data_IF_035674293350
#
_entry.id   IF_035674293350
#
_cell.length_a   1.000
_cell.length_b   1.000
_cell.length_c   1.000
_cell.angle_alpha   90.00
_cell.angle_beta   90.00
_cell.angle_gamma   90.00
#
_symmetry.space_group_name_H-M   'P 1'
#
loop_
_entity.id
_entity.type
_entity.pdbx_description
1 polymer ?
#
# COMPACT_ATOMS: atom_id res chain seq x y z
N UNK A 1 -13.93 7.41 18.27
CA UNK A 1 -13.29 6.81 17.11
C UNK A 1 -12.74 8.19 16.41
N UNK A 2 -11.43 7.77 15.95
CA UNK A 2 -10.48 8.74 14.84
C UNK A 2 -10.56 8.25 13.97
N UNK A 3 -11.26 8.00 12.72
CA UNK A 3 -11.34 7.80 11.16
C UNK A 3 -10.02 8.76 11.04
N UNK A 4 -8.88 8.22 10.74
CA UNK A 4 -7.36 8.83 10.27
C UNK A 4 -7.82 10.08 9.55
N UNK A 5 -7.49 10.96 9.18
CA UNK A 5 -7.35 11.97 8.71
C UNK A 5 -5.98 11.44 7.60
N UNK A 6 -6.36 10.96 5.97
CA UNK A 6 -5.82 10.12 5.43
C UNK A 6 -5.00 11.23 4.84
N UNK A 7 -3.51 11.21 5.03
CA UNK A 7 -2.28 12.17 4.58
C UNK A 7 -2.85 12.54 3.01
N UNK A 8 -2.97 14.05 2.77
CA UNK A 8 -2.81 14.53 1.69
C UNK A 8 -2.58 14.40 0.72
N UNK A 9 -0.95 13.67 0.84
CA UNK A 9 -0.36 12.97 -0.57
C UNK A 9 -0.75 11.59 -1.06
N UNK A 10 -2.01 11.20 -0.29
CA UNK A 10 -2.41 9.61 -1.21
C UNK A 10 -4.28 10.10 -1.22
N UNK A 11 -4.33 11.16 -1.30
CA UNK A 11 -6.02 11.53 -1.98
C UNK A 11 -6.24 11.20 -3.51
N UNK A 12 -5.45 11.10 -4.13
CA UNK A 12 -5.17 10.61 -5.51
C UNK A 12 -5.22 9.34 -5.58
N UNK A 13 -4.82 8.46 -4.60
CA UNK A 13 -5.40 6.83 -4.55
C UNK A 13 -6.22 6.53 -4.89
N UNK A 14 -6.54 5.01 -5.95
CA UNK A 14 -7.67 4.54 -6.18
C UNK A 14 -7.88 3.17 -5.37
N UNK A 15 -9.00 3.16 -4.64
CA UNK A 15 -9.24 2.06 -3.44
C UNK A 15 -8.62 0.67 -4.80
N UNK A 16 -8.31 -0.56 -4.19
CA UNK A 16 -8.16 -1.99 -5.17
C UNK A 16 -9.61 -2.22 -5.27
N UNK A 17 -10.67 -2.13 -4.72
CA UNK A 17 -11.96 -2.05 -4.86
C UNK A 17 -12.54 -1.49 -6.34
N UNK A 18 -12.07 -0.34 -6.14
CA UNK A 18 -12.35 0.79 -7.20
C UNK A 18 -11.88 0.45 -8.46
N UNK A 19 -10.92 0.17 -8.47
CA UNK A 19 -9.64 -0.05 -9.42
C UNK A 19 -10.49 -1.47 -10.32
N UNK A 20 -10.67 -2.20 -9.36
CA UNK A 20 -11.67 -3.49 -10.28
C UNK A 20 -12.40 -3.91 -10.77
N UNK A 21 -12.94 -2.27 -11.10
CA UNK A 21 -14.41 -1.98 -11.76
C UNK A 21 -13.70 -1.98 -13.05
N UNK A 22 -12.68 -2.18 -13.32
CA UNK A 22 -12.22 -1.59 -15.20
C UNK A 22 -11.15 -1.96 -14.88
N UNK A 23 -10.02 -2.95 -14.27
CA UNK A 23 -8.97 -3.28 -14.24
C UNK A 23 -8.55 -4.56 -13.62
N UNK A 24 -7.58 -4.93 -13.86
CA UNK A 24 -7.04 -6.41 -12.73
C UNK A 24 -6.24 -6.06 -12.19
N UNK A 25 -6.51 -7.00 -11.01
CA UNK A 25 -5.62 -7.13 -9.51
C UNK A 25 -4.21 -7.24 -9.78
N UNK A 26 -3.42 -7.28 -10.77
CA UNK A 26 -2.06 -7.58 -11.12
C UNK A 26 -1.08 -6.09 -11.25
N UNK A 27 -2.34 -5.84 -12.17
CA UNK A 27 -1.84 -4.16 -12.45
C UNK A 27 -2.22 -3.04 -11.39
N UNK A 28 -2.71 -3.41 -10.99
CA UNK A 28 -2.84 -2.65 -9.44
C UNK A 28 -1.70 -1.94 -8.26
N UNK A 29 -0.92 -3.08 -8.85
CA UNK A 29 0.26 -3.34 -7.95
C UNK A 29 1.44 -2.78 -8.96
N UNK A 30 1.39 -2.46 -9.93
CA UNK A 30 2.34 -1.72 -11.19
C UNK A 30 1.83 -0.46 -11.08
N UNK A 31 1.08 0.52 -10.34
CA UNK A 31 0.38 1.95 -10.70
C UNK A 31 1.69 2.40 -10.26
N UNK A 32 1.47 3.59 -10.28
CA UNK A 32 2.45 4.62 -9.71
C UNK A 32 2.07 4.96 -8.25
N UNK A 33 0.98 5.13 -8.47
CA UNK A 33 -0.02 5.59 -6.68
C UNK A 33 0.44 4.56 -5.47
N UNK A 34 0.18 3.64 -6.43
CA UNK A 34 0.09 2.23 -5.55
C UNK A 34 1.88 2.10 -4.88
N UNK A 35 2.85 1.98 -5.96
CA UNK A 35 4.37 2.25 -5.88
C UNK A 35 4.50 3.41 -4.66
N UNK A 36 3.95 4.48 -4.83
CA UNK A 36 4.29 5.78 -3.78
C UNK A 36 3.95 5.08 -2.48
N UNK A 37 2.51 4.82 -2.06
CA UNK A 37 2.53 4.09 -1.03
C UNK A 37 3.41 3.14 -0.69
N UNK A 38 3.71 2.36 -0.77
CA UNK A 38 4.58 1.15 -0.96
C UNK A 38 5.97 1.84 -0.06
N UNK A 39 6.20 2.81 -1.42
CA UNK A 39 7.70 2.92 -0.89
C UNK A 39 7.86 4.08 0.32
N UNK A 40 6.22 5.04 0.75
CA UNK A 40 6.12 5.99 1.93
C UNK A 40 6.17 4.70 2.98
N UNK A 41 5.92 3.73 3.17
CA UNK A 41 5.46 2.78 3.55
C UNK A 41 7.21 2.13 3.72
N UNK A 42 7.97 1.83 3.36
CA UNK A 42 9.67 1.25 3.38
C UNK A 42 10.11 2.31 3.91
N UNK A 43 10.21 3.39 3.87
CA UNK A 43 11.23 4.81 4.32
C UNK A 43 10.62 4.87 5.30
N UNK A 44 9.13 3.91 6.11
CA UNK A 44 8.86 4.20 7.62
C UNK A 44 8.31 5.73 7.83
N UNK A 45 8.25 6.41 6.41
CA UNK A 45 6.79 7.58 6.86
C UNK A 45 5.60 7.25 6.98
N UNK A 46 5.27 6.35 6.69
CA UNK A 46 3.54 5.76 6.20
C UNK A 46 3.64 4.51 7.21
N UNK A 47 2.62 4.52 7.85
CA UNK A 47 2.72 3.08 8.49
C UNK A 47 1.59 1.63 7.96
N UNK A 48 1.95 0.93 7.77
CA UNK A 48 1.55 -0.13 6.63
C UNK A 48 -0.02 -0.46 6.99
N UNK A 49 -0.43 -0.38 8.33
CA UNK A 49 -2.19 -0.29 8.71
C UNK A 49 -2.76 1.04 7.61
N UNK A 50 -1.97 2.24 7.96
CA UNK A 50 -2.31 3.05 6.83
C UNK A 50 -2.46 2.83 5.59
N UNK A 51 -1.54 2.36 5.53
CA UNK A 51 -1.08 1.97 3.88
C UNK A 51 -2.06 1.19 3.29
N UNK A 52 -2.65 0.62 4.19
CA UNK A 52 -4.09 -0.69 3.50
C UNK A 52 -4.94 -0.10 3.78
N UNK A 53 -5.41 0.71 4.54
CA UNK A 53 -6.42 1.46 4.64
C UNK A 53 -6.53 2.78 3.05
N UNK A 54 -5.65 3.06 2.84
CA UNK A 54 -5.57 3.74 1.94
C UNK A 54 -5.78 3.01 0.62
N UNK A 55 -4.94 2.29 0.27
CA UNK A 55 -5.10 1.48 -0.79
C UNK A 55 -6.34 0.27 -1.05
N UNK A 56 -7.36 0.41 0.18
CA UNK A 56 -8.48 -0.16 0.58
C UNK A 56 -8.42 -2.08 0.09
N UNK A 57 -7.05 -2.22 0.56
CA UNK A 57 -6.69 -3.57 1.31
C UNK A 57 -6.69 -3.93 2.56
N UNK A 58 -6.59 -5.07 2.67
CA UNK A 58 -6.62 -5.88 4.01
C UNK A 58 -4.99 -5.12 4.68
N UNK A 59 -4.34 -5.41 5.93
CA UNK A 59 -3.34 -5.53 6.32
C UNK A 59 -2.57 -6.56 5.58
N UNK A 60 -2.66 -7.84 5.72
CA UNK A 60 -2.71 -9.22 5.08
C UNK A 60 -1.87 -9.11 3.88
N UNK A 61 -3.07 -8.62 2.79
CA UNK A 61 -3.07 -8.50 1.52
C UNK A 61 -1.58 -7.53 1.57
N UNK A 62 -1.79 -5.88 1.55
CA UNK A 62 -0.43 -5.42 1.56
C UNK A 62 0.83 -5.63 2.07
N UNK A 63 0.95 -6.66 3.58
CA UNK A 63 2.03 -7.05 4.16
C UNK A 63 2.67 -8.30 2.68
N UNK A 64 1.80 -9.52 2.64
CA UNK A 64 2.21 -10.36 1.37
C UNK A 64 2.71 -9.50 0.45
N UNK A 65 2.10 -8.77 -0.33
CA UNK A 65 2.73 -8.29 -1.25
C UNK A 65 4.13 -7.28 -1.34
N UNK A 66 3.78 -6.06 -0.05
CA UNK A 66 5.57 -5.60 0.48
C UNK A 66 6.61 -6.32 0.53
N UNK A 67 5.95 -7.77 1.23
CA UNK A 67 7.72 -9.09 1.26
C UNK A 67 7.57 -9.55 -0.10
N UNK A 68 7.02 -9.68 -1.32
CA UNK A 68 6.98 -10.07 -2.43
C UNK A 68 7.62 -9.05 -3.48
N UNK A 69 7.35 -7.60 -2.91
CA UNK A 69 8.64 -6.78 -3.66
C UNK A 69 9.79 -6.23 -2.81
N UNK A 70 9.62 -6.08 -1.84
CA UNK A 70 10.87 -5.88 -0.91
C UNK A 70 11.91 -6.62 -0.17
N UNK A 71 11.22 -7.65 -0.26
CA UNK A 71 11.50 -9.41 0.93
C UNK A 71 11.44 -9.19 1.76
N UNK A 72 11.52 -9.86 3.15
CA UNK A 72 11.78 -10.04 4.34
C UNK A 72 11.31 -8.65 5.28
N UNK A 73 10.63 -7.99 6.07
CA UNK A 73 10.53 -6.72 6.43
C UNK A 73 12.53 -6.89 7.62
N UNK A 74 12.50 -8.04 8.13
CA UNK A 74 13.35 -8.38 9.03
C UNK A 74 14.59 -9.49 8.11
N UNK A 75 15.48 -8.60 6.80
CA UNK A 75 17.00 -9.16 6.76
C UNK A 75 17.51 -8.66 8.01
N UNK A 76 18.60 -9.03 8.58
CA UNK A 76 19.12 -8.21 9.10
C UNK A 76 20.70 -8.73 8.37
N UNK A 77 21.24 -6.68 7.88
CA UNK A 77 22.24 -6.99 7.34
C UNK A 77 23.26 -8.01 7.83
N UNK A 78 23.42 -9.01 6.52
CA UNK A 78 24.70 -9.95 7.49
C UNK A 78 25.88 -9.25 7.42
#
# INVERSE_FOLDING_TARGET
GKHGVLDPRFLDVVKLNDYLQHGRRPQFWEENYVKRVMEAVRVKELEMKQAAEILGVSYGTLYGRYRDVYGCINRPYR
#
